data_IF_213238541828
#
_entry.id   IF_213238541828
#
_cell.length_a   1.000
_cell.length_b   1.000
_cell.length_c   1.000
_cell.angle_alpha   90.00
_cell.angle_beta   90.00
_cell.angle_gamma   90.00
#
_symmetry.space_group_name_H-M   'P 1'
#
loop_
_entity.id
_entity.type
_entity.pdbx_description
1 polymer ?
#
# COMPACT_ATOMS: atom_id res chain seq x y z
N UNK A 1 15.58 -4.24 39.36
CA UNK A 1 16.15 -3.33 37.80
C UNK A 1 15.07 -3.47 36.87
N UNK A 2 14.34 -2.25 37.14
CA UNK A 2 13.50 -1.59 36.22
C UNK A 2 14.25 -1.26 34.78
N UNK A 3 13.93 -2.42 33.67
CA UNK A 3 14.41 -1.47 32.47
C UNK A 3 13.63 -0.82 32.29
N UNK A 4 13.95 0.52 31.89
CA UNK A 4 13.32 1.79 31.18
C UNK A 4 12.65 1.45 29.78
N UNK A 5 11.01 1.26 29.50
CA UNK A 5 10.89 0.89 28.27
C UNK A 5 10.61 2.27 27.55
N UNK A 6 11.17 2.40 26.46
CA UNK A 6 12.03 2.95 25.42
C UNK A 6 10.88 3.30 24.62
N UNK A 7 10.10 4.45 25.14
CA UNK A 7 9.23 4.84 24.24
C UNK A 7 9.26 5.71 23.02
N UNK A 8 9.24 4.82 21.56
CA UNK A 8 9.56 5.35 20.71
C UNK A 8 8.32 5.89 20.59
N UNK A 9 8.80 7.56 19.70
CA UNK A 9 7.71 8.48 19.86
C UNK A 9 6.55 8.15 18.57
N UNK A 10 5.88 7.52 19.39
CA UNK A 10 4.16 7.75 18.71
C UNK A 10 3.53 9.16 18.90
N UNK A 11 3.48 9.79 17.54
CA UNK A 11 2.72 11.04 17.34
C UNK A 11 1.38 10.81 18.02
N UNK A 12 0.83 12.11 18.97
CA UNK A 12 -0.59 11.89 19.15
C UNK A 12 -1.15 11.83 18.55
N UNK A 13 -2.58 11.18 18.64
CA UNK A 13 -3.83 11.26 17.69
C UNK A 13 -4.34 12.84 17.75
N UNK A 14 -4.10 13.89 16.88
CA UNK A 14 -5.22 15.11 16.55
C UNK A 14 -6.90 14.54 16.94
N UNK A 15 -7.51 15.57 17.39
CA UNK A 15 -9.12 15.55 17.49
C UNK A 15 -9.54 15.00 16.10
N UNK A 16 -10.77 14.36 16.08
CA UNK A 16 -11.22 14.15 14.85
C UNK A 16 -11.99 15.58 14.36
N UNK A 17 -10.96 15.49 12.50
CA UNK A 17 -12.10 16.61 12.34
C UNK A 17 -13.19 16.62 11.74
N UNK A 18 -13.88 15.53 12.28
CA UNK A 18 -15.56 15.76 11.87
C UNK A 18 -16.02 15.86 12.93
N UNK A 19 -15.68 15.29 14.39
CA UNK A 19 -16.61 15.44 15.59
C UNK A 19 -15.81 16.28 16.80
N UNK A 20 -15.03 16.73 16.53
CA UNK A 20 -13.42 17.00 17.46
C UNK A 20 -13.43 16.06 18.59
N UNK A 21 -13.91 15.24 18.61
CA UNK A 21 -13.22 14.04 19.92
C UNK A 21 -12.05 13.29 19.67
N UNK A 22 -11.62 12.88 20.95
CA UNK A 22 -10.18 12.08 20.73
C UNK A 22 -10.30 10.69 21.29
N UNK A 23 -11.55 10.17 20.92
CA UNK A 23 -11.73 8.76 21.28
C UNK A 23 -11.88 7.58 20.44
N UNK A 24 -10.37 6.83 20.01
CA UNK A 24 -9.70 6.51 18.84
C UNK A 24 -9.38 4.65 19.11
N UNK A 25 -9.85 4.42 18.10
CA UNK A 25 -9.43 2.71 17.95
C UNK A 25 -8.37 2.71 16.10
N UNK A 26 -7.75 2.25 16.61
CA UNK A 26 -6.45 1.66 15.57
C UNK A 26 -6.45 0.31 15.16
N UNK A 27 -7.62 0.01 14.22
CA UNK A 27 -7.62 -1.44 13.95
C UNK A 27 -6.44 -1.76 13.03
N UNK A 28 -5.74 -3.07 12.77
CA UNK A 28 -5.00 -3.64 11.94
C UNK A 28 -6.11 -4.13 10.63
N UNK A 29 -6.08 -3.94 9.44
CA UNK A 29 -6.77 -4.46 8.58
C UNK A 29 -6.72 -5.55 7.85
N UNK A 30 -5.13 -5.77 7.57
CA UNK A 30 -4.42 -7.01 7.05
C UNK A 30 -3.28 -7.19 7.17
N UNK A 31 -2.60 -7.84 6.50
CA UNK A 31 -1.33 -8.53 7.41
C UNK A 31 -0.47 -7.44 7.11
N UNK A 32 -0.64 -5.97 6.54
CA UNK A 32 0.46 -5.28 6.15
C UNK A 32 0.08 -3.58 6.13
N UNK A 33 -1.32 -3.47 7.10
CA UNK A 33 -1.73 -2.37 7.12
C UNK A 33 -2.93 -2.11 8.38
N UNK A 34 -3.10 -0.81 9.00
CA UNK A 34 -3.49 -0.52 10.01
C UNK A 34 -4.43 0.95 8.89
N UNK A 35 -5.68 1.47 10.28
CA UNK A 35 -6.44 2.55 9.65
C UNK A 35 -6.93 3.10 11.65
N UNK A 36 -7.07 4.44 11.61
CA UNK A 36 -7.68 5.23 12.86
C UNK A 36 -9.30 4.99 12.76
N UNK A 37 -10.09 4.98 13.31
CA UNK A 37 -11.37 5.02 13.65
C UNK A 37 -12.08 6.08 15.14
N UNK A 38 -12.55 6.83 14.49
CA UNK A 38 -13.10 7.74 15.68
C UNK A 38 -14.36 7.14 16.62
N UNK A 39 -14.52 6.85 17.72
CA UNK A 39 -15.07 5.78 18.31
C UNK A 39 -15.98 7.30 19.29
N UNK A 40 -15.89 8.70 19.37
CA UNK A 40 -15.95 9.37 20.01
C UNK A 40 -17.56 9.64 19.65
N UNK A 41 -18.21 9.71 20.92
CA UNK A 41 -19.67 9.56 20.98
C UNK A 41 -20.71 11.27 20.50
N UNK A 42 -21.50 10.58 19.49
CA UNK A 42 -22.10 12.25 18.86
C UNK A 42 -23.54 12.01 19.43
N UNK A 43 -23.84 11.27 20.26
CA UNK A 43 -25.30 11.52 21.06
C UNK A 43 -25.42 10.23 21.67
N UNK A 44 -26.60 9.65 22.51
CA UNK A 44 -26.84 8.82 23.51
C UNK A 44 -26.48 7.28 22.79
N UNK A 45 -27.22 6.62 21.69
CA UNK A 45 -26.89 5.74 20.99
C UNK A 45 -25.69 5.86 19.67
N UNK A 46 -24.76 7.05 19.16
CA UNK A 46 -24.38 7.68 17.97
C UNK A 46 -23.19 7.46 18.46
N UNK A 47 -22.30 6.93 17.42
CA UNK A 47 -20.77 7.21 17.54
C UNK A 47 -20.50 8.03 15.98
N UNK A 48 -19.13 8.15 15.78
CA UNK A 48 -18.67 9.23 15.11
C UNK A 48 -18.38 8.22 13.87
N UNK A 49 -17.74 7.26 13.76
CA UNK A 49 -17.36 5.87 13.23
C UNK A 49 -16.18 6.69 12.01
N UNK A 50 -16.01 8.16 12.29
CA UNK A 50 -15.21 8.53 11.03
C UNK A 50 -13.81 7.56 10.68
N UNK A 51 -13.48 7.23 9.86
CA UNK A 51 -12.51 6.34 9.13
C UNK A 51 -11.50 7.17 8.18
N UNK A 52 -10.04 6.89 9.14
CA UNK A 52 -9.01 7.66 8.60
C UNK A 52 -8.86 7.07 7.06
N UNK A 53 -7.25 7.33 6.59
CA UNK A 53 -6.58 6.73 5.35
C UNK A 53 -6.22 5.64 6.31
N UNK A 54 -6.00 4.49 5.20
CA UNK A 54 -4.91 3.28 5.66
C UNK A 54 -3.62 3.76 5.29
N UNK A 55 -2.96 3.83 6.30
CA UNK A 55 -1.44 3.57 6.68
C UNK A 55 -1.09 1.97 6.64
N UNK A 56 -0.14 2.04 5.52
CA UNK A 56 0.51 1.10 5.37
C UNK A 56 1.83 0.67 5.82
N UNK A 57 2.19 -0.66 6.32
CA UNK A 57 3.91 -1.17 7.02
C UNK A 57 4.84 -0.47 5.86
N UNK A 58 5.80 0.42 6.41
CA UNK A 58 6.99 0.99 6.07
C UNK A 58 7.71 0.17 6.61
N UNK A 59 7.76 -0.93 7.75
CA UNK A 59 9.25 -1.56 7.52
C UNK A 59 8.81 -2.76 8.29
N UNK A 60 9.43 -3.83 8.81
CA UNK A 60 9.34 -5.73 9.04
C UNK A 60 9.22 -5.95 10.03
N UNK A 61 9.76 -4.43 11.02
CA UNK A 61 9.84 -4.60 12.60
C UNK A 61 8.82 -3.98 13.15
N UNK A 62 7.42 -3.50 12.39
CA UNK A 62 6.66 -2.81 12.96
C UNK A 62 5.49 -4.01 13.95
N UNK A 63 5.21 -3.52 15.51
CA UNK A 63 4.79 -3.77 15.79
C UNK A 63 3.16 -4.25 15.89
N UNK A 64 2.47 -2.91 15.18
CA UNK A 64 1.59 -3.19 14.39
C UNK A 64 1.83 -2.75 13.00
N UNK A 65 2.16 -3.54 11.91
CA UNK A 65 1.71 -2.85 10.68
C UNK A 65 0.94 -1.98 10.02
N UNK A 66 1.57 -1.16 9.69
CA UNK A 66 0.81 0.40 9.04
C UNK A 66 0.40 1.47 10.35
N UNK A 67 0.70 0.83 11.58
CA UNK A 67 -0.04 1.74 12.82
C UNK A 67 0.39 3.17 12.91
N UNK A 68 1.70 3.16 12.69
CA UNK A 68 2.39 4.75 12.36
C UNK A 68 2.06 5.68 11.28
N UNK A 69 1.90 5.18 10.15
CA UNK A 69 1.75 5.76 8.99
C UNK A 69 0.05 6.14 9.03
N UNK A 70 -0.64 5.14 9.59
CA UNK A 70 -2.13 5.53 9.89
C UNK A 70 -2.35 6.51 10.79
N UNK A 71 -2.07 6.86 12.21
CA UNK A 71 -1.53 8.18 12.53
C UNK A 71 -1.13 9.05 12.02
N UNK A 72 -0.11 9.10 11.07
CA UNK A 72 0.31 10.55 10.31
C UNK A 72 -0.62 10.65 9.62
N UNK A 73 -0.95 9.94 8.35
CA UNK A 73 -2.06 9.79 7.49
C UNK A 73 -3.56 10.79 8.35
N UNK A 74 -4.13 10.36 9.73
CA UNK A 74 -4.86 11.01 9.96
C UNK A 74 -4.71 12.54 10.74
N UNK A 75 -3.45 12.40 11.36
CA UNK A 75 -3.24 13.92 11.87
C UNK A 75 -3.02 14.83 10.70
N UNK A 76 -2.35 14.65 9.37
CA UNK A 76 -2.21 15.26 7.86
C UNK A 76 -3.66 15.29 7.46
N UNK A 77 -4.20 14.62 7.72
CA UNK A 77 -6.09 15.20 7.68
C UNK A 77 -7.34 16.08 8.69
N UNK A 78 -6.26 15.68 9.75
CA UNK A 78 -7.17 16.59 11.19
C UNK A 78 -6.11 18.39 10.81
N UNK A 79 -4.77 18.65 10.54
CA UNK A 79 -4.44 19.17 9.93
C UNK A 79 -4.58 20.11 8.60
N UNK A 80 -5.06 19.42 7.72
CA UNK A 80 -5.87 20.19 6.30
C UNK A 80 -6.79 21.13 6.90
N UNK A 81 -6.41 22.71 6.58
CA UNK A 81 -6.81 23.89 6.60
C UNK A 81 -8.01 23.73 5.79
N UNK A 82 -8.92 23.68 6.08
CA UNK A 82 -10.12 24.95 5.49
C UNK A 82 -9.65 25.86 5.33
N UNK A 83 -10.08 26.97 4.18
CA UNK A 83 -10.43 28.21 4.54
C UNK A 83 -11.16 29.11 5.39
N UNK A 84 -10.89 30.06 5.49
CA UNK A 84 -11.94 31.09 6.32
C UNK A 84 -13.27 30.46 5.82
N UNK A 85 -14.28 29.83 7.43
CA UNK A 85 -15.75 29.79 7.19
C UNK A 85 -16.30 30.91 6.66
N UNK A 86 -17.06 30.56 5.59
CA UNK A 86 -18.07 32.03 5.25
C UNK A 86 -19.25 31.59 6.33
N UNK A 87 -19.69 30.92 7.24
CA UNK A 87 -20.59 30.93 7.70
C UNK A 87 -20.81 29.80 9.03
N UNK A 88 -21.83 29.89 9.61
CA UNK A 88 -21.65 28.89 10.86
C UNK A 88 -23.37 28.25 10.73
N UNK A 89 -23.63 27.12 11.06
CA UNK A 89 -24.86 26.15 10.95
C UNK A 89 -25.57 26.79 12.29
N UNK A 90 -27.08 27.68 12.34
CA UNK A 90 -27.28 28.32 13.48
C UNK A 90 -29.09 28.06 13.52
N UNK A 91 -29.26 27.48 14.74
CA UNK A 91 -31.05 27.62 14.85
C UNK A 91 -31.77 29.33 14.98
N UNK A 92 -32.64 29.34 14.36
CA UNK A 92 -33.30 30.33 13.74
C UNK A 92 -34.60 30.34 14.27
N UNK A 93 -35.53 30.75 14.90
CA UNK A 93 -36.75 30.55 15.85
C UNK A 93 -37.94 30.90 14.64
N UNK A 94 -39.40 30.51 15.27
CA UNK A 94 -40.49 30.88 14.07
C UNK A 94 -40.38 32.03 12.97
N UNK A 95 -40.47 31.38 11.92
CA UNK A 95 -40.70 32.12 10.67
C UNK A 95 -40.09 32.24 9.81
N UNK A 96 -38.53 31.34 9.66
CA UNK A 96 -37.65 31.12 8.84
C UNK A 96 -37.82 29.84 7.88
N UNK A 97 -38.47 29.77 6.58
CA UNK A 97 -37.97 28.62 5.64
C UNK A 97 -37.39 27.75 5.57
N UNK A 98 -37.95 26.24 5.90
CA UNK A 98 -36.99 25.20 5.56
C UNK A 98 -36.16 24.98 4.95
N UNK A 99 -34.80 25.66 5.68
CA UNK A 99 -33.85 25.00 4.80
C UNK A 99 -32.90 23.55 4.66
N UNK A 100 -33.94 22.65 2.94
CA UNK A 100 -34.29 21.48 2.63
C UNK A 100 -32.68 21.13 2.42
N UNK A 101 -32.08 20.66 2.75
CA UNK A 101 -30.78 19.98 1.92
C UNK A 101 -30.87 18.58 1.36
N UNK A 102 -30.07 19.13 0.22
CA UNK A 102 -30.69 18.17 -0.95
C UNK A 102 -30.34 16.48 -0.80
N UNK A 103 -29.41 15.98 0.54
CA UNK A 103 -28.42 14.72 0.66
C UNK A 103 -28.94 14.60 1.74
N UNK A 104 -29.79 15.19 2.90
CA UNK A 104 -30.15 14.15 4.21
C UNK A 104 -30.01 15.29 5.27
N UNK A 105 -29.42 14.29 6.45
CA UNK A 105 -29.68 14.90 7.78
C UNK A 105 -28.77 16.69 7.68
N UNK A 106 -29.35 17.33 8.66
CA UNK A 106 -28.91 18.74 9.07
C UNK A 106 -27.98 18.83 9.79
N UNK A 107 -27.02 19.45 9.29
CA UNK A 107 -25.75 19.51 9.97
C UNK A 107 -25.20 20.46 11.35
N UNK A 108 -25.31 19.64 12.35
CA UNK A 108 -25.06 20.23 13.41
C UNK A 108 -24.79 21.70 14.14
N UNK A 109 -25.92 22.10 14.50
CA UNK A 109 -26.08 23.47 15.20
C UNK A 109 -24.40 23.97 15.69
N UNK A 110 -23.51 25.40 15.36
CA UNK A 110 -21.88 25.19 15.32
C UNK A 110 -21.38 24.61 14.34
N UNK A 111 -21.91 23.98 12.89
CA UNK A 111 -20.86 23.22 11.80
C UNK A 111 -20.28 24.48 11.04
N UNK A 112 -19.19 24.62 11.06
CA UNK A 112 -18.68 25.51 10.22
C UNK A 112 -18.78 25.12 8.70
N UNK A 113 -19.00 25.95 7.57
CA UNK A 113 -19.44 26.41 6.35
C UNK A 113 -18.25 26.67 5.49
N UNK A 114 -18.04 26.20 4.84
CA UNK A 114 -16.78 26.47 3.52
C UNK A 114 -17.17 26.28 2.49
N UNK A 115 -17.01 27.50 1.62
CA UNK A 115 -17.29 27.42 -0.23
C UNK A 115 -16.13 26.59 -0.83
N UNK A 116 -14.73 26.64 -0.18
CA UNK A 116 -13.84 25.90 -1.13
C UNK A 116 -12.73 25.77 -0.22
N UNK A 117 -11.77 24.95 -0.56
CA UNK A 117 -10.95 24.13 0.18
C UNK A 117 -9.84 25.25 -0.35
N UNK A 118 -8.88 25.95 0.92
CA UNK A 118 -7.60 26.99 0.75
C UNK A 118 -6.71 26.58 -1.07
N UNK A 119 -7.17 27.66 -1.42
CA UNK A 119 -6.23 27.27 -2.35
C UNK A 119 -4.96 27.40 -2.46
N UNK A 120 -4.28 27.71 -1.37
CA UNK A 120 -2.31 27.38 -1.28
C UNK A 120 -2.53 26.01 -0.66
N UNK A 121 -3.63 25.34 0.07
CA UNK A 121 -3.82 23.94 0.44
C UNK A 121 -4.19 23.18 -0.99
N UNK A 122 -4.69 23.52 -2.04
CA UNK A 122 -4.68 22.84 -3.46
C UNK A 122 -4.22 22.87 -3.76
N UNK A 123 -3.24 24.11 -4.37
CA UNK A 123 -1.93 23.54 -4.93
C UNK A 123 -0.81 22.85 -4.47
N UNK A 124 -0.83 23.44 -3.01
CA UNK A 124 0.43 22.31 -2.33
C UNK A 124 0.38 20.71 -2.61
N UNK A 125 -1.12 20.23 -2.71
CA UNK A 125 -1.37 18.88 -3.08
C UNK A 125 -1.66 19.03 -4.34
N UNK A 126 -1.70 19.36 -4.78
CA UNK A 126 -1.70 19.23 -7.00
C UNK A 126 -0.16 19.12 -7.34
N UNK A 127 0.64 20.07 -6.30
CA UNK A 127 2.27 19.72 -6.83
C UNK A 127 2.43 18.25 -6.32
N UNK A 128 2.33 17.94 -4.99
CA UNK A 128 2.47 16.74 -4.00
C UNK A 128 2.00 15.47 -5.16
N UNK A 129 0.57 15.90 -5.73
CA UNK A 129 0.25 14.63 -6.97
C UNK A 129 1.31 14.30 -7.48
N UNK A 130 1.31 15.54 -8.52
CA UNK A 130 2.37 15.39 -9.50
C UNK A 130 3.66 15.24 -9.18
N UNK A 131 4.45 15.36 -8.34
CA UNK A 131 5.21 14.41 -7.76
C UNK A 131 5.52 12.81 -7.40
N UNK A 132 4.15 12.34 -6.70
CA UNK A 132 4.05 11.35 -6.68
C UNK A 132 3.87 10.64 -8.07
N UNK A 133 3.03 10.88 -8.97
CA UNK A 133 2.59 10.36 -10.29
C UNK A 133 4.31 10.29 -11.28
N UNK A 134 5.37 11.34 -10.78
CA UNK A 134 6.23 11.20 -11.55
C UNK A 134 6.91 9.87 -11.02
N UNK A 135 7.19 10.22 -9.81
CA UNK A 135 7.84 8.67 -8.91
C UNK A 135 6.92 7.21 -9.19
N UNK A 136 5.85 6.99 -9.48
CA UNK A 136 5.48 6.21 -9.98
C UNK A 136 5.61 5.63 -11.01
N UNK A 137 5.47 6.35 -12.37
CA UNK A 137 5.79 6.38 -13.57
C UNK A 137 7.13 5.43 -13.46
N UNK A 138 8.67 6.65 -12.59
CA UNK A 138 10.13 6.06 -13.10
C UNK A 138 10.11 4.76 -12.45
N UNK A 139 9.20 4.25 -11.05
CA UNK A 139 9.13 2.91 -11.02
C UNK A 139 8.73 1.91 -11.55
N UNK A 140 7.43 2.30 -12.30
CA UNK A 140 6.77 1.64 -13.41
C UNK A 140 7.87 1.17 -14.63
N UNK A 141 8.73 1.97 -14.70
CA UNK A 141 9.54 2.11 -15.87
C UNK A 141 10.38 1.06 -15.39
N UNK A 142 11.09 1.39 -14.33
CA UNK A 142 12.39 0.57 -14.05
C UNK A 142 12.21 -1.15 -13.70
N UNK A 143 10.74 -0.70 -13.09
CA UNK A 143 10.45 -2.50 -12.91
C UNK A 143 10.02 -3.47 -14.43
N UNK A 144 9.70 -2.54 -15.25
CA UNK A 144 9.92 -3.20 -16.88
C UNK A 144 11.42 -3.45 -17.34
N UNK A 145 12.34 -3.00 -16.88
CA UNK A 145 13.37 -2.96 -17.29
C UNK A 145 14.02 -4.41 -16.90
N UNK A 146 13.56 -3.71 -15.31
CA UNK A 146 13.96 -5.75 -14.72
C UNK A 146 13.77 -6.94 -15.61
N UNK A 147 11.86 -6.63 -15.20
CA UNK A 147 11.29 -7.89 -16.33
C UNK A 147 12.30 -8.31 -17.26
N UNK A 148 12.25 -6.95 -18.05
CA UNK A 148 12.71 -7.64 -19.59
C UNK A 148 14.08 -7.93 -19.82
N UNK A 149 15.10 -7.21 -18.79
CA UNK A 149 16.60 -7.99 -18.32
C UNK A 149 16.71 -9.56 -17.63
N UNK A 150 15.31 -9.66 -16.98
CA UNK A 150 15.67 -11.06 -16.28
C UNK A 150 14.96 -12.21 -17.43
N UNK A 151 14.28 -11.60 -18.21
CA UNK A 151 13.77 -12.37 -19.53
C UNK A 151 15.20 -12.76 -20.29
N UNK A 152 15.73 -11.73 -20.73
CA UNK A 152 16.59 -11.82 -21.73
C UNK A 152 17.91 -12.60 -20.75
N UNK A 153 18.18 -12.82 -20.05
CA UNK A 153 19.06 -13.49 -19.15
C UNK A 153 18.47 -14.95 -18.56
N UNK A 154 17.00 -15.13 -18.92
CA UNK A 154 16.31 -16.46 -18.24
C UNK A 154 16.65 -17.22 -19.80
N UNK A 155 16.15 -16.41 -20.86
CA UNK A 155 16.27 -17.18 -22.32
C UNK A 155 17.76 -17.22 -23.26
N UNK A 156 18.78 -16.14 -22.63
CA UNK A 156 20.25 -16.66 -22.67
C UNK A 156 20.88 -17.98 -21.45
N UNK A 157 20.58 -18.49 -20.72
CA UNK A 157 20.44 -19.57 -19.50
C UNK A 157 19.97 -20.71 -20.43
N UNK A 158 18.64 -20.11 -20.75
CA UNK A 158 17.99 -21.72 -21.62
C UNK A 158 18.97 -22.00 -23.10
N UNK A 159 19.45 -21.39 -23.41
CA UNK A 159 20.19 -21.24 -24.69
C UNK A 159 21.45 -22.03 -24.56
N UNK A 160 22.22 -21.69 -23.42
CA UNK A 160 23.38 -22.05 -23.25
C UNK A 160 23.07 -23.65 -22.68
N UNK A 161 21.83 -24.14 -21.55
CA UNK A 161 21.29 -25.08 -21.13
C UNK A 161 21.84 -26.17 -22.66
N UNK A 162 20.87 -25.49 -23.63
CA UNK A 162 20.40 -26.62 -24.65
C UNK A 162 21.61 -27.03 -25.38
N UNK A 163 22.55 -25.76 -25.72
CA UNK A 163 23.77 -25.98 -26.19
C UNK A 163 24.37 -27.33 -25.21
N UNK A 164 25.03 -27.27 -24.01
CA UNK A 164 25.66 -28.04 -23.45
C UNK A 164 24.77 -29.17 -23.56
N UNK A 165 23.37 -29.50 -23.63
CA UNK A 165 22.73 -31.09 -23.68
C UNK A 165 22.53 -31.54 -25.23
N UNK A 166 22.52 -30.98 -26.11
CA UNK A 166 23.52 -30.90 -27.54
C UNK A 166 24.83 -31.60 -27.39
N UNK A 167 25.88 -30.90 -27.06
CA UNK A 167 27.04 -31.57 -26.67
C UNK A 167 27.25 -32.91 -26.04
N UNK A 168 26.16 -33.13 -24.78
CA UNK A 168 26.07 -33.82 -24.48
C UNK A 168 25.86 -35.76 -24.79
N UNK A 169 24.62 -34.90 -26.03
CA UNK A 169 24.15 -35.95 -26.50
C UNK A 169 24.96 -36.67 -27.71
N UNK A 170 25.99 -35.36 -28.35
CA UNK A 170 27.45 -36.03 -29.21
C UNK A 170 28.19 -36.77 -28.28
N UNK A 171 28.52 -36.22 -27.91
CA UNK A 171 29.62 -37.25 -26.56
C UNK A 171 29.12 -38.30 -26.15
N UNK A 172 28.30 -38.43 -25.61
CA UNK A 172 27.24 -40.03 -25.45
C UNK A 172 27.27 -40.97 -26.46
N UNK A 173 26.92 -40.11 -27.63
CA UNK A 173 26.68 -41.02 -28.79
C UNK A 173 28.50 -41.47 -29.30
N UNK A 174 28.97 -40.72 -29.08
CA UNK A 174 30.70 -41.22 -29.51
C UNK A 174 31.25 -41.70 -28.77
N UNK A 175 31.10 -41.80 -27.74
CA UNK A 175 31.44 -43.03 -26.18
C UNK A 175 30.58 -43.95 -26.44
N UNK A 176 29.35 -44.54 -26.78
CA UNK A 176 29.20 -45.65 -27.37
C UNK A 176 29.14 -46.34 -28.40
N UNK A 177 29.87 -45.40 -29.18
CA UNK A 177 31.43 -46.03 -30.03
C UNK A 177 32.73 -46.53 -29.67
N UNK A 178 33.34 -46.14 -28.94
CA UNK A 178 34.89 -46.41 -28.08
C UNK A 178 34.92 -47.23 -27.48
N UNK A 179 33.88 -47.41 -26.66
CA UNK A 179 34.37 -48.69 -25.72
C UNK A 179 32.97 -49.34 -24.99
N UNK A 180 32.44 -50.18 -24.59
CA UNK A 180 31.77 -51.02 -23.82
C UNK A 180 31.69 -50.64 -22.88
N UNK A 181 32.08 -49.80 -21.82
CA UNK A 181 32.25 -48.88 -20.64
C UNK A 181 31.36 -48.18 -20.31
N UNK A 182 30.38 -49.18 -19.23
CA UNK A 182 29.78 -48.43 -18.45
C UNK A 182 28.17 -47.80 -18.73
N UNK A 183 27.37 -48.21 -19.44
CA UNK A 183 25.40 -48.56 -19.80
C UNK A 183 25.51 -47.68 -18.65
N UNK A 184 25.96 -47.49 -17.64
CA UNK A 184 25.30 -47.25 -16.34
C UNK A 184 25.43 -45.45 -16.96
N UNK A 185 26.86 -45.10 -16.91
CA UNK A 185 26.68 -43.90 -17.60
C UNK A 185 26.11 -43.10 -18.20
N UNK A 186 26.00 -43.92 -19.15
CA UNK A 186 24.87 -43.61 -20.48
C UNK A 186 23.88 -43.06 -20.11
N UNK A 187 23.09 -44.55 -19.32
CA UNK A 187 21.82 -44.12 -18.75
C UNK A 187 21.71 -42.78 -17.87
N UNK A 188 22.60 -42.37 -16.79
CA UNK A 188 22.55 -41.33 -16.04
C UNK A 188 22.41 -39.87 -17.14
N UNK A 189 23.36 -40.20 -17.75
CA UNK A 189 23.38 -39.18 -18.99
C UNK A 189 21.70 -38.63 -19.66
N UNK A 190 21.43 -39.90 -20.15
CA UNK A 190 20.09 -39.76 -20.88
C UNK A 190 19.01 -39.36 -19.85
N UNK A 191 19.14 -39.67 -18.46
CA UNK A 191 18.25 -39.68 -17.82
C UNK A 191 17.99 -37.97 -17.05
N UNK A 192 19.18 -37.47 -16.79
CA UNK A 192 19.67 -35.87 -16.88
C UNK A 192 18.92 -35.17 -18.02
N UNK A 193 19.17 -35.55 -19.00
CA UNK A 193 19.01 -35.29 -20.83
C UNK A 193 17.24 -35.36 -20.28
N UNK A 194 16.95 -35.73 -19.95
CA UNK A 194 15.24 -36.17 -20.27
C UNK A 194 14.45 -35.51 -19.41
N UNK A 195 14.82 -35.47 -18.41
CA UNK A 195 14.44 -34.35 -16.87
C UNK A 195 14.93 -32.43 -17.10
N UNK A 196 15.75 -32.24 -17.91
CA UNK A 196 16.24 -31.16 -18.52
C UNK A 196 15.05 -30.55 -19.64
N UNK A 197 14.53 -31.67 -19.92
CA UNK A 197 13.24 -30.84 -21.01
C UNK A 197 12.04 -30.13 -20.31
N UNK A 198 11.93 -29.06 -20.78
CA UNK A 198 10.88 -27.81 -20.29
C UNK A 198 9.79 -28.81 -20.36
N UNK A 199 8.89 -28.24 -19.42
CA UNK A 199 7.56 -28.71 -19.79
C UNK A 199 6.57 -27.69 -20.46
N UNK A 200 6.33 -28.70 -21.38
CA UNK A 200 5.30 -27.69 -22.39
C UNK A 200 4.17 -27.05 -22.11
N UNK A 201 4.46 -25.81 -22.21
CA UNK A 201 3.43 -24.60 -21.71
C UNK A 201 2.12 -24.61 -22.40
#
# INVERSE_FOLDING_TARGET
MPTENRSSNTSELLPCPFCGQHDFLIERLDSDASVVICQGLTGPHEACLARGPVGVAQNEGEEQPGRDKAVELWNARAEQRQGEPIGEVVAFGKGLHEIAWSQGKMPRLGAKLYTHADPGEVERLRAELESERGLRRKLAARLSQYKDEAKAEADTLRAQLAEQNALLRDAALHASWMEPNSAAVLKRINAALSASAEPKS
#
